data_IF_627034622891
#
_entry.id   IF_627034622891
#
_cell.length_a   1.000
_cell.length_b   1.000
_cell.length_c   1.000
_cell.angle_alpha   90.00
_cell.angle_beta   90.00
_cell.angle_gamma   90.00
#
_symmetry.space_group_name_H-M   'P 1'
#
loop_
_entity.id
_entity.type
_entity.pdbx_description
1 polymer ?
#
# COMPACT_ATOMS: atom_id res chain seq x y z
N UNK A 1 10.54 -5.20 -12.05
CA UNK A 1 10.49 -5.26 -10.78
C UNK A 1 9.62 -5.99 -9.61
N UNK A 2 10.13 -6.23 -8.50
CA UNK A 2 9.27 -6.87 -7.32
C UNK A 2 9.00 -6.00 -6.14
N UNK A 3 8.00 -5.69 -5.68
CA UNK A 3 8.00 -5.06 -4.42
C UNK A 3 8.74 -6.25 -3.22
N UNK A 4 9.58 -5.56 -2.21
CA UNK A 4 9.93 -6.44 -1.03
C UNK A 4 9.16 -7.09 -0.45
N UNK A 5 9.56 -8.12 0.68
CA UNK A 5 8.77 -8.69 1.42
C UNK A 5 8.16 -8.21 2.58
N UNK A 6 9.22 -6.77 2.85
CA UNK A 6 8.48 -6.22 3.90
C UNK A 6 7.05 -5.18 3.41
N UNK A 7 7.80 -4.54 2.15
CA UNK A 7 6.43 -3.62 1.46
C UNK A 7 5.29 -4.68 1.30
N UNK A 8 5.44 -5.55 1.05
CA UNK A 8 4.14 -6.90 1.09
C UNK A 8 3.45 -6.76 2.64
N UNK A 9 4.17 -7.22 3.23
CA UNK A 9 3.65 -7.17 4.85
C UNK A 9 2.72 -6.17 4.93
N UNK A 10 3.42 -4.67 5.06
CA UNK A 10 2.63 -3.38 5.14
C UNK A 10 1.41 -3.08 4.74
N UNK A 11 1.52 -3.58 2.97
CA UNK A 11 0.11 -3.22 2.58
C UNK A 11 -0.92 -4.38 3.12
N UNK A 12 -0.22 -5.56 3.32
CA UNK A 12 -1.43 -6.69 4.04
C UNK A 12 -2.09 -6.06 5.25
N UNK A 13 -0.81 -5.84 6.20
CA UNK A 13 -1.52 -5.42 7.47
C UNK A 13 -2.47 -4.00 7.14
N UNK A 14 -2.20 -3.02 6.46
CA UNK A 14 -2.98 -1.58 6.20
C UNK A 14 -4.30 -2.18 5.81
N UNK A 15 -4.53 -3.05 5.21
CA UNK A 15 -5.53 -3.67 4.37
C UNK A 15 -6.53 -4.36 5.45
N UNK A 16 -5.89 -5.14 6.61
CA UNK A 16 -6.50 -5.54 7.84
C UNK A 16 -7.08 -4.24 8.50
N UNK A 17 -5.66 -3.49 9.20
CA UNK A 17 -6.24 -2.51 9.94
C UNK A 17 -7.43 -1.16 9.47
N UNK A 18 -7.30 -1.22 8.70
CA UNK A 18 -8.47 -0.56 7.47
C UNK A 18 -9.83 -1.13 7.08
N UNK A 19 -9.48 -2.43 7.41
CA UNK A 19 -10.92 -3.39 7.13
C UNK A 19 -11.49 -3.56 5.95
N UNK A 20 -10.34 -3.04 4.71
CA UNK A 20 -10.75 -2.84 3.69
C UNK A 20 -10.37 -3.58 2.36
N UNK A 21 -11.41 -3.91 1.51
CA UNK A 21 -11.32 -4.77 0.14
C UNK A 21 -10.12 -4.40 -0.49
N UNK A 22 -9.42 -5.17 -1.32
CA UNK A 22 -8.37 -5.41 -2.20
C UNK A 22 -9.25 -3.98 -3.19
N UNK A 23 -9.79 -4.12 -4.03
CA UNK A 23 -10.61 -3.00 -4.89
C UNK A 23 -10.44 -1.64 -4.17
N UNK A 24 -10.83 -1.26 -3.16
CA UNK A 24 -10.88 -0.32 -2.21
C UNK A 24 -8.81 0.27 -2.31
N UNK A 25 -8.36 -0.73 -1.65
CA UNK A 25 -7.16 -0.26 -1.39
C UNK A 25 -6.38 -0.12 -2.79
N UNK A 26 -6.60 -1.32 -4.49
CA UNK A 26 -6.18 -0.86 -5.58
C UNK A 26 -6.51 1.06 -6.05
N UNK A 27 -7.72 0.87 -5.49
CA UNK A 27 -8.34 2.37 -5.56
C UNK A 27 -7.58 3.70 -5.02
N UNK A 28 -7.17 3.39 -4.10
CA UNK A 28 -6.37 4.55 -2.36
C UNK A 28 -5.16 4.60 -3.70
N UNK A 29 -4.20 3.38 -3.45
CA UNK A 29 -2.89 3.22 -4.48
C UNK A 29 -2.83 3.69 -5.79
N UNK A 30 -4.02 3.87 -6.51
CA UNK A 30 -3.96 4.35 -7.85
C UNK A 30 -3.32 3.58 -8.92
N UNK A 31 -3.81 2.25 -8.73
CA UNK A 31 -3.58 1.08 -9.41
C UNK A 31 -4.84 0.16 -9.97
N UNK A 32 -4.74 -0.66 -11.10
CA UNK A 32 -5.96 -1.86 -11.02
C UNK A 32 -5.94 -2.42 -9.77
N UNK A 33 -7.72 -2.68 -9.88
CA UNK A 33 -7.68 -4.11 -9.05
C UNK A 33 -6.89 -5.35 -9.19
N UNK A 34 -6.60 -5.48 -10.24
CA UNK A 34 -5.94 -6.96 -11.35
C UNK A 34 -4.20 -6.78 -10.75
N UNK A 35 -4.01 -5.84 -10.65
CA UNK A 35 -2.10 -5.59 -9.97
C UNK A 35 -2.19 -5.64 -8.75
N UNK A 36 -3.39 -4.98 -8.04
CA UNK A 36 -3.56 -5.37 -6.38
C UNK A 36 -3.24 -6.45 -6.25
N UNK A 37 -4.52 -7.49 -6.60
CA UNK A 37 -4.61 -8.50 -6.19
C UNK A 37 -3.41 -9.56 -6.53
N UNK A 38 -2.54 -9.28 -8.25
CA UNK A 38 -1.08 -10.04 -8.43
C UNK A 38 -0.61 -10.06 -7.35
N UNK A 39 -0.11 -8.34 -7.03
CA UNK A 39 1.27 -8.12 -5.86
C UNK A 39 1.06 -9.17 -4.42
N UNK A 40 -0.75 -8.49 -4.10
CA UNK A 40 -0.79 -9.22 -2.61
C UNK A 40 -0.57 -11.07 -3.09
N UNK A 41 -1.12 -11.35 -4.00
CA UNK A 41 -1.57 -13.06 -3.78
C UNK A 41 -0.45 -13.56 -4.59
N UNK A 42 0.67 -13.00 -5.17
CA UNK A 42 1.79 -13.92 -5.72
C UNK A 42 2.88 -12.93 -6.28
N UNK A 43 2.93 -11.99 -5.33
CA UNK A 43 4.47 -11.15 -5.34
C UNK A 43 4.69 -10.61 -6.99
N UNK A 44 3.98 -10.75 -7.81
CA UNK A 44 4.55 -10.74 -9.02
C UNK A 44 5.36 -9.40 -9.53
N UNK A 45 5.54 -9.46 -10.89
CA UNK A 45 7.02 -8.79 -11.07
C UNK A 45 5.67 -7.49 -11.34
N UNK A 46 5.88 -6.12 -11.09
CA UNK A 46 5.09 -5.01 -11.61
C UNK A 46 6.02 -4.07 -12.65
N UNK A 47 5.64 -3.10 -13.61
CA UNK A 47 6.46 -1.79 -13.74
C UNK A 47 7.03 -0.86 -12.69
N UNK A 48 7.82 -0.54 -12.69
CA UNK A 48 8.55 0.28 -12.03
C UNK A 48 7.63 1.79 -11.49
N UNK A 49 6.65 2.47 -12.39
CA UNK A 49 5.88 3.10 -12.04
C UNK A 49 4.93 2.74 -11.03
N UNK A 50 4.25 1.60 -11.18
CA UNK A 50 3.36 0.48 -9.91
C UNK A 50 4.02 0.64 -8.71
N UNK A 51 5.38 0.30 -8.69
CA UNK A 51 5.96 -0.10 -7.59
C UNK A 51 6.03 1.31 -6.72
N UNK A 52 6.57 2.62 -7.80
CA UNK A 52 6.59 3.98 -6.85
C UNK A 52 5.29 4.22 -6.91
N UNK A 53 4.14 3.98 -6.87
CA UNK A 53 3.05 4.30 -6.45
C UNK A 53 2.44 3.79 -5.25
N UNK A 54 2.57 2.53 -4.55
CA UNK A 54 2.91 1.79 -3.63
C UNK A 54 3.81 2.25 -2.81
N UNK A 55 4.84 2.40 -3.04
CA UNK A 55 5.78 2.95 -2.01
C UNK A 55 5.60 4.58 -1.85
N UNK A 56 5.09 5.14 -2.46
CA UNK A 56 5.00 6.82 -2.63
C UNK A 56 3.36 6.50 -1.32
N UNK A 57 1.94 5.85 -1.60
CA UNK A 57 1.27 5.72 -0.49
C UNK A 57 1.86 5.11 0.60
N UNK A 58 2.27 3.61 0.58
CA UNK A 58 3.17 3.38 2.07
C UNK A 58 3.48 4.28 2.77
N UNK A 59 4.62 5.38 2.27
CA UNK A 59 5.20 5.93 2.96
C UNK A 59 4.13 7.22 3.30
N UNK A 60 2.96 7.74 2.98
CA UNK A 60 2.36 8.70 3.16
C UNK A 60 1.43 8.07 4.54
N UNK A 61 1.10 6.94 4.26
CA UNK A 61 0.19 6.16 5.50
C UNK A 61 1.10 5.99 6.58
N UNK A 62 2.96 5.77 6.37
CA UNK A 62 3.44 6.22 8.18
C UNK A 62 4.00 7.59 8.43
N UNK A 63 3.76 8.64 7.25
CA UNK A 63 4.04 9.72 7.42
C UNK A 63 2.82 10.39 7.88
N UNK A 64 1.26 9.72 7.67
CA UNK A 64 0.78 10.63 8.24
C UNK A 64 0.29 9.49 9.95
N UNK A 65 0.47 8.60 10.21
CA UNK A 65 0.93 8.03 11.52
C UNK A 65 2.02 8.78 12.37
N UNK A 66 3.17 8.92 11.69
CA UNK A 66 4.03 9.89 12.92
C UNK A 66 3.50 11.29 12.93
N UNK A 67 3.18 11.97 11.90
CA UNK A 67 2.53 13.12 13.06
C UNK A 67 1.74 13.11 13.78
N UNK A 68 0.35 11.79 13.55
CA UNK A 68 -0.24 11.74 14.54
C UNK A 68 -0.23 10.94 16.31
N UNK A 69 0.97 10.47 16.11
CA UNK A 69 1.51 9.73 17.03
C UNK A 69 2.63 11.34 17.98
N UNK A 70 2.85 12.19 16.86
CA UNK A 70 3.26 13.25 17.67
C UNK A 70 2.82 14.83 17.80
N UNK A 71 0.95 14.27 18.38
CA UNK A 71 0.35 15.01 18.98
C UNK A 71 -0.51 15.96 17.90
N UNK A 72 -0.55 16.07 16.25
CA UNK A 72 -1.12 16.82 15.90
C UNK A 72 -2.20 17.14 15.54
N UNK A 73 -3.27 17.80 16.54
CA UNK A 73 -4.82 18.63 16.28
C UNK A 73 -4.91 18.75 15.05
N UNK A 74 -6.14 18.04 14.37
CA UNK A 74 -7.22 18.51 13.70
C UNK A 74 -8.35 18.88 14.20
#
# INVERSE_FOLDING_TARGET
MKLTEKQLHLLRRRKGELNISINTLAGLVGISRWTMAKIINFNANVRPTTASKVNEWLLDQYSADYLKEEGGWY
#
